data_IF_316820398309
#
_entry.id   IF_316820398309
#
_cell.length_a   1.000
_cell.length_b   1.000
_cell.length_c   1.000
_cell.angle_alpha   90.00
_cell.angle_beta   90.00
_cell.angle_gamma   90.00
#
_symmetry.space_group_name_H-M   'P 1'
#
loop_
_entity.id
_entity.type
_entity.pdbx_description
1 polymer ?
#
# COMPACT_ATOMS: atom_id res chain seq x y z
N UNK A 1 21.50 -9.94 -4.36
CA UNK A 1 20.33 -9.05 -4.16
C UNK A 1 19.80 -9.13 -5.61
N UNK A 2 17.90 -10.02 -5.53
CA UNK A 2 17.26 -9.28 -6.87
C UNK A 2 16.90 -8.17 -6.83
N UNK A 3 16.59 -7.11 -7.93
CA UNK A 3 16.55 -6.28 -7.48
C UNK A 3 14.93 -6.10 -8.90
N UNK A 4 14.53 -7.23 -9.59
CA UNK A 4 13.38 -7.76 -10.08
C UNK A 4 12.37 -8.03 -9.17
N UNK A 5 11.12 -7.24 -9.74
CA UNK A 5 10.15 -7.28 -8.38
C UNK A 5 9.88 -8.91 -8.02
N UNK A 6 9.55 -9.02 -6.65
CA UNK A 6 9.31 -10.34 -6.83
C UNK A 6 8.11 -10.78 -6.55
N UNK A 7 7.44 -12.28 -7.26
CA UNK A 7 6.17 -12.43 -8.03
C UNK A 7 5.32 -12.13 -6.71
N UNK A 8 4.36 -12.29 -7.28
CA UNK A 8 2.93 -11.86 -6.48
C UNK A 8 2.65 -13.15 -5.46
N UNK A 9 2.70 -14.15 -5.94
CA UNK A 9 2.41 -15.54 -5.30
C UNK A 9 3.47 -15.62 -3.85
N UNK A 10 4.49 -15.03 -3.93
CA UNK A 10 5.05 -14.86 -3.02
C UNK A 10 4.39 -14.87 -1.32
N UNK A 11 5.16 -15.79 -0.68
CA UNK A 11 4.72 -15.39 0.69
C UNK A 11 4.84 -13.73 1.32
N UNK A 12 4.42 -13.66 2.19
CA UNK A 12 3.72 -11.97 2.04
C UNK A 12 4.59 -11.49 3.01
N UNK A 13 5.68 -12.32 4.00
CA UNK A 13 6.99 -12.60 4.59
C UNK A 13 8.08 -11.81 3.36
N UNK A 14 8.15 -12.48 2.63
CA UNK A 14 9.45 -12.73 1.71
C UNK A 14 9.03 -11.13 0.38
N UNK A 15 7.72 -10.69 0.69
CA UNK A 15 7.76 -9.60 0.20
C UNK A 15 8.20 -8.61 0.75
N UNK A 16 7.81 -8.55 1.97
CA UNK A 16 8.20 -7.77 2.68
C UNK A 16 10.13 -7.28 3.26
N UNK A 17 10.88 -8.35 3.07
CA UNK A 17 11.89 -9.03 3.08
C UNK A 17 12.38 -8.83 1.53
N UNK A 18 12.25 -8.57 0.68
CA UNK A 18 12.21 -8.23 -0.81
C UNK A 18 12.13 -6.66 -0.78
N UNK A 19 11.51 -6.09 -0.12
CA UNK A 19 10.79 -4.54 -0.15
C UNK A 19 11.75 -3.99 0.81
N UNK A 20 12.56 -3.97 1.79
CA UNK A 20 13.20 -3.92 2.89
C UNK A 20 14.88 -4.29 2.12
N UNK A 21 14.93 -5.31 1.56
CA UNK A 21 16.22 -5.34 0.76
C UNK A 21 16.85 -4.06 -0.44
N UNK A 22 15.54 -4.18 -0.97
CA UNK A 22 15.56 -3.01 -1.80
C UNK A 22 15.29 -1.78 -1.14
N UNK A 23 14.85 -1.44 -0.34
CA UNK A 23 15.03 -0.20 0.19
C UNK A 23 16.38 0.33 0.99
N UNK A 24 17.26 -1.23 1.33
CA UNK A 24 18.38 -0.63 1.80
C UNK A 24 19.53 -0.42 0.73
N UNK A 25 19.52 -1.39 -0.19
CA UNK A 25 20.37 -1.01 -1.42
C UNK A 25 20.25 -0.04 -2.67
N UNK A 26 19.10 0.71 -2.44
CA UNK A 26 18.83 1.57 -3.55
C UNK A 26 17.76 3.17 -2.93
N UNK A 27 17.31 2.70 -1.35
CA UNK A 27 16.48 3.87 -1.32
C UNK A 27 17.13 5.67 -1.02
N UNK A 28 18.48 5.44 -1.11
CA UNK A 28 18.66 6.83 -1.33
C UNK A 28 18.97 7.13 -2.83
N UNK A 29 19.24 6.31 -3.56
CA UNK A 29 19.16 5.99 -5.00
C UNK A 29 17.64 6.63 -5.47
N UNK A 30 16.52 6.20 -5.31
CA UNK A 30 15.20 6.45 -5.43
C UNK A 30 14.74 7.82 -4.83
N UNK A 31 15.01 7.85 -3.78
CA UNK A 31 14.68 9.39 -2.49
C UNK A 31 15.48 10.53 -3.73
N UNK A 32 16.80 9.90 -3.96
CA UNK A 32 17.56 11.03 -4.73
C UNK A 32 16.25 11.44 -6.24
N UNK A 33 16.02 11.07 -6.62
CA UNK A 33 14.77 11.25 -7.97
C UNK A 33 13.71 12.19 -7.77
N UNK A 34 13.48 13.18 -7.81
CA UNK A 34 12.64 14.38 -7.76
C UNK A 34 11.70 14.15 -7.90
N UNK A 35 10.95 12.93 -9.22
CA UNK A 35 9.35 12.58 -9.51
C UNK A 35 9.14 12.12 -8.34
N UNK A 36 10.10 10.34 -8.09
CA UNK A 36 9.29 10.10 -7.17
C UNK A 36 9.58 10.65 -5.33
N UNK A 37 10.02 12.15 -5.37
CA UNK A 37 10.07 12.57 -4.33
C UNK A 37 8.77 13.68 -4.22
N UNK A 38 8.72 13.95 -5.67
CA UNK A 38 7.12 14.77 -5.39
C UNK A 38 5.82 13.97 -5.20
N UNK A 39 5.93 12.75 -6.29
CA UNK A 39 4.85 11.76 -6.40
C UNK A 39 4.50 11.26 -4.78
N UNK A 40 5.60 10.86 -4.20
CA UNK A 40 5.53 10.32 -2.37
C UNK A 40 5.06 11.72 -1.55
N UNK A 41 5.02 12.85 -2.18
CA UNK A 41 4.83 13.90 -0.88
C UNK A 41 3.34 14.13 -1.32
N UNK A 42 2.74 13.98 -2.29
CA UNK A 42 1.59 14.51 -3.24
C UNK A 42 0.29 13.13 -3.11
N UNK A 43 1.21 11.68 -2.68
CA UNK A 43 0.54 10.48 -2.18
C UNK A 43 0.04 10.66 -1.16
N UNK A 44 1.23 11.26 -0.05
CA UNK A 44 1.10 11.44 1.26
C UNK A 44 -0.26 12.17 1.53
N UNK A 45 -0.18 13.30 0.88
CA UNK A 45 -1.33 14.04 0.89
C UNK A 45 -3.02 13.45 0.56
N UNK A 46 -2.71 12.88 -0.72
CA UNK A 46 -4.28 12.07 -1.04
C UNK A 46 -4.66 11.27 -0.09
N UNK A 47 -3.19 10.12 0.49
CA UNK A 47 -4.11 8.99 0.89
C UNK A 47 -4.51 10.08 2.64
N UNK A 48 -4.23 10.98 2.91
CA UNK A 48 -4.92 12.00 4.10
C UNK A 48 -5.82 12.71 3.63
N UNK A 49 -6.48 12.64 2.57
CA UNK A 49 -7.82 12.98 2.25
C UNK A 49 -8.49 12.50 1.98
N UNK A 50 -7.85 11.00 1.08
CA UNK A 50 -9.32 10.28 1.23
C UNK A 50 -9.35 9.69 2.63
N UNK A 51 -8.76 9.11 3.37
CA UNK A 51 -8.83 8.81 4.95
C UNK A 51 -9.52 10.20 5.88
N UNK A 52 -9.58 11.44 5.50
CA UNK A 52 -10.49 12.14 6.27
C UNK A 52 -11.47 12.15 5.78
N UNK A 53 -11.75 12.00 4.76
CA UNK A 53 -12.92 11.47 3.79
C UNK A 53 -13.77 10.63 4.40
N UNK A 54 -13.20 9.86 4.77
CA UNK A 54 -13.65 8.09 5.63
C UNK A 54 -14.06 8.16 7.17
N UNK A 55 -13.60 9.18 7.42
CA UNK A 55 -13.80 9.32 9.18
C UNK A 55 -14.93 10.65 9.50
N UNK A 56 -14.67 11.47 8.43
CA UNK A 56 -15.63 12.56 8.05
C UNK A 56 -17.09 11.50 7.72
N UNK A 57 -17.45 10.97 7.30
CA UNK A 57 -18.69 10.15 6.94
C UNK A 57 -18.84 9.21 7.96
N UNK A 58 -18.05 8.48 8.32
CA UNK A 58 -18.70 8.02 10.05
C UNK A 58 -18.19 6.10 9.83
N UNK A 59 -17.82 6.08 8.35
CA UNK A 59 -17.32 4.94 7.58
C UNK A 59 -16.23 3.96 8.83
N UNK A 60 -14.90 5.06 9.39
CA UNK A 60 -13.74 4.06 9.87
C UNK A 60 -14.49 3.82 11.09
N UNK A 61 -15.39 4.43 12.51
CA UNK A 61 -16.26 4.10 13.45
C UNK A 61 -16.78 2.76 12.97
N UNK A 62 -18.03 2.95 11.90
CA UNK A 62 -18.25 1.94 11.46
C UNK A 62 -17.69 0.53 11.01
N UNK A 63 -16.87 0.46 10.36
CA UNK A 63 -15.99 -0.66 10.32
C UNK A 63 -15.26 -1.00 11.72
N UNK A 64 -14.89 -0.25 12.64
CA UNK A 64 -14.47 -0.88 13.36
C UNK A 64 -15.32 -1.60 14.96
N UNK A 65 -16.90 -0.69 14.80
CA UNK A 65 -17.71 -1.20 15.71
C UNK A 65 -18.03 -2.54 15.20
N UNK A 66 -18.15 -2.85 13.38
CA UNK A 66 -18.28 -4.10 12.99
C UNK A 66 -17.65 -5.34 13.30
N UNK A 67 -16.31 -4.98 13.13
CA UNK A 67 -14.80 -5.89 13.79
C UNK A 67 -15.15 -6.05 15.21
N UNK A 68 -15.60 -5.27 16.32
CA UNK A 68 -15.54 -5.66 17.41
C UNK A 68 -16.96 -6.14 17.47
N UNK A 69 -18.11 -6.11 17.73
CA UNK A 69 -19.34 -6.23 18.18
C UNK A 69 -19.58 -7.51 17.01
N UNK A 70 -19.29 -7.38 15.57
CA UNK A 70 -20.12 -8.16 14.67
C UNK A 70 -18.95 -8.94 13.94
N UNK A 71 -17.94 -9.39 14.42
CA UNK A 71 -17.11 -10.47 14.28
C UNK A 71 -16.18 -10.17 12.92
N UNK A 72 -16.41 -8.72 12.00
CA UNK A 72 -15.79 -8.24 10.94
C UNK A 72 -15.57 -9.73 9.94
N UNK A 73 -15.03 -9.29 8.85
CA UNK A 73 -14.58 -9.79 7.99
C UNK A 73 -13.65 -9.54 6.72
N UNK A 74 -13.67 -8.25 6.20
CA UNK A 74 -13.00 -7.39 5.22
C UNK A 74 -11.91 -6.92 5.29
N UNK A 75 -11.25 -7.34 6.50
CA UNK A 75 -9.73 -7.37 6.51
C UNK A 75 -9.04 -8.55 7.04
N UNK A 76 -9.67 -9.70 6.84
CA UNK A 76 -9.56 -11.03 6.90
C UNK A 76 -8.07 -11.81 6.44
N UNK A 77 -8.01 -12.87 6.79
CA UNK A 77 -6.38 -13.14 6.27
C UNK A 77 -6.35 -13.83 4.92
N UNK A 78 -5.73 -13.63 4.31
CA UNK A 78 -5.16 -13.84 2.60
C UNK A 78 -5.60 -12.40 2.02
N UNK A 79 -6.14 -11.67 2.69
CA UNK A 79 -5.94 -10.09 2.16
C UNK A 79 -4.48 -9.39 1.80
N UNK A 80 -3.48 -10.01 2.72
CA UNK A 80 -2.35 -9.45 2.18
C UNK A 80 -1.80 -10.01 1.18
N UNK A 81 -2.31 -11.22 0.94
CA UNK A 81 -1.75 -11.73 -0.78
C UNK A 81 -1.42 -10.74 -2.10
N UNK A 82 -2.57 -9.72 -1.75
CA UNK A 82 -2.65 -8.82 -2.99
C UNK A 82 -2.02 -7.78 -3.14
N UNK A 83 -1.17 -7.58 -2.58
CA UNK A 83 0.12 -6.41 -2.20
C UNK A 83 1.53 -6.95 -2.70
N UNK A 84 2.08 -6.60 -3.19
CA UNK A 84 2.85 -6.47 -4.01
C UNK A 84 4.50 -6.48 -3.75
N UNK A 85 5.47 -6.81 -3.84
CA UNK A 85 6.57 -6.31 -3.22
C UNK A 85 7.39 -4.85 -3.49
N UNK A 86 6.57 -4.04 -4.21
CA UNK A 86 7.00 -2.70 -5.17
C UNK A 86 5.81 -2.12 -4.06
N UNK A 87 4.29 -2.21 -3.37
CA UNK A 87 4.10 -1.69 -2.77
C UNK A 87 4.28 -1.38 -1.69
N UNK A 88 4.98 -2.79 -1.04
CA UNK A 88 5.27 -2.74 0.42
C UNK A 88 6.75 -1.46 0.41
N UNK A 89 7.50 -1.52 -0.85
CA UNK A 89 8.64 -0.42 -1.06
C UNK A 89 8.18 0.52 -0.78
N UNK A 90 7.08 1.32 -1.52
CA UNK A 90 6.23 2.27 -1.62
C UNK A 90 6.37 2.72 -0.05
N UNK A 91 5.66 2.00 1.01
CA UNK A 91 5.41 2.14 1.99
C UNK A 91 6.67 2.49 2.77
N UNK A 92 7.96 1.78 2.78
CA UNK A 92 9.00 2.09 3.47
C UNK A 92 9.49 3.65 2.68
N UNK A 93 9.67 3.79 1.65
CA UNK A 93 9.95 5.06 1.09
C UNK A 93 8.78 6.34 1.90
N UNK A 94 7.64 5.83 1.85
CA UNK A 94 6.88 7.08 2.94
C UNK A 94 7.19 7.18 4.23
N UNK A 95 8.36 6.54 4.76
CA UNK A 95 8.97 6.39 6.15
C UNK A 95 7.69 5.11 6.87
N UNK A 96 7.04 4.58 6.65
CA UNK A 96 6.17 3.89 7.36
C UNK A 96 6.60 2.35 7.56
N UNK A 97 6.41 2.57 8.64
CA UNK A 97 7.46 0.79 9.15
C UNK A 97 6.42 -0.29 9.15
N UNK A 98 6.70 -1.46 8.16
CA UNK A 98 6.38 -2.09 7.24
C UNK A 98 6.31 -3.14 8.30
N UNK A 99 5.14 -4.18 9.33
CA UNK A 99 4.92 -4.89 10.04
C UNK A 99 6.06 -6.36 9.60
N UNK A 100 6.57 -6.71 10.52
CA UNK A 100 7.13 -8.13 10.27
C UNK A 100 6.44 -9.84 10.89
N UNK A 101 5.32 -9.03 11.79
CA UNK A 101 4.16 -10.12 12.12
C UNK A 101 2.91 -9.59 12.60
N UNK A 102 2.10 -10.79 11.99
CA UNK A 102 0.61 -10.70 12.41
C UNK A 102 0.13 -10.32 13.69
N UNK A 103 -0.94 -9.36 14.38
CA UNK A 103 -1.27 -9.06 15.52
C UNK A 103 -2.25 -10.53 15.60
N UNK A 104 -3.25 -10.58 14.91
CA UNK A 104 -4.31 -11.63 15.09
C UNK A 104 -4.28 -12.71 14.19
N UNK A 105 -3.95 -13.94 14.45
CA UNK A 105 -4.05 -14.73 13.13
C UNK A 105 -5.29 -14.97 12.55
N UNK A 106 -6.13 -14.32 12.77
CA UNK A 106 -7.23 -14.43 11.55
C UNK A 106 -7.54 -13.18 10.85
N UNK A 107 -7.27 -12.14 11.10
CA UNK A 107 -6.81 -10.61 10.47
C UNK A 107 -6.00 -10.56 9.33
N UNK A 108 -5.69 -9.36 8.73
CA UNK A 108 -4.90 -9.51 7.76
C UNK A 108 -3.67 -9.36 7.94
N UNK A 109 -2.19 -9.29 7.28
CA UNK A 109 -1.02 -9.34 7.68
C UNK A 109 -0.95 -7.72 8.71
N UNK A 110 -1.58 -7.00 7.74
CA UNK A 110 -0.84 -5.31 7.90
C UNK A 110 -2.24 -4.85 8.97
N UNK A 111 -3.06 -5.41 9.45
CA UNK A 111 -4.22 -4.96 10.08
C UNK A 111 -3.71 -4.98 11.69
N UNK A 112 -3.88 -3.80 12.39
CA UNK A 112 -3.44 -3.68 14.02
C UNK A 112 -4.42 -3.10 14.47
N UNK A 113 -4.48 -2.71 16.32
CA UNK A 113 -5.75 -2.44 16.59
C UNK A 113 -6.32 -1.13 16.18
N UNK A 114 -5.75 -0.43 15.67
CA UNK A 114 -6.11 0.77 15.21
C UNK A 114 -6.37 1.40 13.56
N UNK A 115 -6.75 -0.14 13.14
CA UNK A 115 -6.66 -0.20 11.36
C UNK A 115 -5.63 -0.51 10.90
N UNK A 116 -5.22 -0.45 9.32
CA UNK A 116 -4.38 -1.03 9.31
C UNK A 116 -2.87 -0.51 9.03
N UNK A 117 -1.79 -1.24 8.93
CA UNK A 117 -0.72 -0.54 9.65
C UNK A 117 0.19 0.25 8.33
N UNK A 118 0.05 0.02 7.00
CA UNK A 118 0.12 0.63 5.81
C UNK A 118 -0.63 1.90 5.15
N UNK A 119 0.56 2.84 5.64
CA UNK A 119 -0.20 4.08 4.31
C UNK A 119 -1.11 4.03 2.98
N UNK A 120 0.00 3.17 2.48
CA UNK A 120 -0.45 2.56 0.90
C UNK A 120 -0.94 1.50 0.92
N UNK A 121 -1.93 1.39 0.11
CA UNK A 121 -2.92 0.44 0.32
C UNK A 121 -3.04 -0.44 -1.15
N UNK A 122 -3.67 -1.59 -1.31
CA UNK A 122 -3.71 -1.88 -2.60
C UNK A 122 -5.45 -1.51 -2.66
N UNK A 123 -5.17 -1.47 -4.57
CA UNK A 123 -6.76 -0.73 -4.90
C UNK A 123 -7.74 -1.62 -4.00
N UNK A 124 -7.37 -2.69 -4.18
CA UNK A 124 -9.18 -3.46 -3.65
C UNK A 124 -9.08 -3.06 -1.66
N UNK A 125 -8.40 -3.18 -1.19
CA UNK A 125 -8.25 -2.25 0.14
C UNK A 125 -8.63 -0.78 0.26
N UNK A 126 -8.57 -0.13 -0.80
CA UNK A 126 -8.97 1.50 -1.28
C UNK A 126 -10.48 1.19 -1.32
N UNK A 127 -11.07 0.70 -2.60
CA UNK A 127 -12.07 0.91 -2.86
C UNK A 127 -12.80 0.26 -2.72
N UNK A 128 -12.63 -1.06 -1.97
CA UNK A 128 -13.76 -2.17 -1.42
C UNK A 128 -14.98 -1.11 0.03
N UNK A 129 -16.10 -0.95 -0.20
CA UNK A 129 -17.02 -0.95 0.77
C UNK A 129 -17.93 -2.07 1.03
N UNK A 130 -17.87 -2.72 2.10
CA UNK A 130 -19.23 -3.78 1.87
C UNK A 130 -20.67 -3.07 2.05
N UNK A 131 -21.47 -4.44 1.67
CA UNK A 131 -22.88 -3.72 1.43
C UNK A 131 -23.50 -2.97 2.68
N UNK A 132 -23.13 -2.81 4.17
CA UNK A 132 -23.60 -2.43 5.02
C UNK A 132 -23.11 -1.19 5.20
N UNK A 133 -22.12 -0.71 4.72
CA UNK A 133 -21.43 0.15 4.19
C UNK A 133 -22.78 1.25 3.30
N UNK A 134 -22.48 0.71 2.41
CA UNK A 134 -23.40 0.86 1.07
C UNK A 134 -24.39 1.47 0.84
N UNK A 135 -25.14 0.58 2.03
CA UNK A 135 -26.73 1.27 2.03
C UNK A 135 -26.75 2.20 3.34
N UNK A 136 -25.74 2.45 4.57
CA UNK A 136 -26.03 3.05 5.45
C UNK A 136 -25.36 4.47 4.72
N UNK A 137 -24.79 4.77 4.20
CA UNK A 137 -24.50 6.08 3.83
C UNK A 137 -24.77 6.52 2.55
N UNK A 138 -24.90 8.21 3.11
CA UNK A 138 -25.37 8.56 1.42
C UNK A 138 -24.14 8.35 0.22
N UNK A 139 -25.58 8.17 -1.14
CA UNK A 139 -24.83 7.76 -2.09
C UNK A 139 -23.62 9.02 -2.55
N UNK A 140 -24.32 10.36 -2.51
CA UNK A 140 -23.39 11.48 -2.74
C UNK A 140 -22.19 11.43 -1.62
N UNK A 141 -22.18 11.01 -0.51
CA UNK A 141 -20.92 10.93 0.53
C UNK A 141 -20.30 10.11 -0.06
N UNK A 142 -20.32 8.76 -0.78
CA UNK A 142 -19.88 7.48 -1.23
C UNK A 142 -19.06 8.13 -2.64
N UNK A 143 -19.83 8.86 -3.43
CA UNK A 143 -19.31 9.52 -4.74
C UNK A 143 -18.17 10.12 -4.38
N UNK A 144 -18.45 11.49 -3.17
CA UNK A 144 -17.38 12.46 -2.88
C UNK A 144 -16.12 11.65 -2.47
N UNK A 145 -16.12 10.59 -1.51
CA UNK A 145 -14.99 9.55 -1.48
C UNK A 145 -14.77 8.93 -2.42
N UNK A 146 -15.34 8.76 -3.16
CA UNK A 146 -14.57 7.68 -4.73
C UNK A 146 -13.72 8.28 -5.38
N UNK A 147 -14.13 10.63 -4.96
CA UNK A 147 -13.51 11.08 -6.25
C UNK A 147 -12.25 10.98 -5.71
N UNK A 148 -11.95 11.10 -4.61
CA UNK A 148 -10.88 11.29 -3.47
C UNK A 148 -9.46 10.10 -3.39
N UNK A 149 -10.52 8.95 -3.30
CA UNK A 149 -9.63 7.61 -3.53
C UNK A 149 -9.77 7.62 -4.96
N UNK A 150 -9.41 7.84 -5.83
CA UNK A 150 -9.29 8.04 -7.45
C UNK A 150 -8.06 8.73 -7.70
N UNK A 151 -8.09 9.86 -6.64
CA UNK A 151 -6.72 10.89 -6.55
C UNK A 151 -5.83 9.67 -6.04
N UNK A 152 -5.67 9.24 -5.18
CA UNK A 152 -4.88 8.40 -4.09
C UNK A 152 -4.50 6.64 -5.27
N UNK A 153 -5.35 6.53 -6.13
CA UNK A 153 -4.93 5.61 -6.43
C UNK A 153 -4.47 5.84 -7.89
N UNK A 154 -4.07 6.70 -8.66
CA UNK A 154 -3.62 7.69 -9.69
C UNK A 154 -2.54 7.54 -9.67
N UNK A 155 -2.15 8.83 -8.51
CA UNK A 155 -0.86 8.48 -8.03
C UNK A 155 -0.04 7.33 -7.21
N UNK A 156 -0.87 6.92 -6.71
CA UNK A 156 0.33 5.54 -6.49
C UNK A 156 0.42 4.43 -7.48
N UNK A 157 -0.26 4.86 -8.83
CA UNK A 157 -0.32 3.97 -9.94
C UNK A 157 0.70 4.46 -10.83
N UNK A 158 0.94 5.89 -10.28
CA UNK A 158 2.37 7.15 -11.49
C UNK A 158 3.63 6.56 -10.60
N UNK A 159 3.44 6.62 -9.02
CA UNK A 159 4.84 6.58 -8.02
C UNK A 159 5.08 4.84 -8.75
N UNK A 160 4.22 3.62 -8.75
CA UNK A 160 4.30 2.18 -9.00
C UNK A 160 5.47 2.51 -10.13
N UNK A 161 5.16 2.87 -11.37
CA UNK A 161 5.39 3.28 -12.73
C UNK A 161 6.86 3.34 -12.77
N UNK A 162 7.00 4.56 -12.13
CA UNK A 162 8.45 5.23 -11.90
C UNK A 162 9.30 4.43 -11.28
N UNK A 163 8.80 3.73 -10.34
CA UNK A 163 9.87 3.02 -9.44
C UNK A 163 10.02 1.42 -10.27
N UNK A 164 9.57 0.97 -10.79
CA UNK A 164 10.08 -0.11 -11.59
C UNK A 164 10.69 -0.07 -12.82
N UNK A 165 10.32 1.34 -13.52
CA UNK A 165 10.91 1.89 -14.51
C UNK A 165 12.63 1.86 -14.03
N UNK A 166 12.88 2.40 -13.10
CA UNK A 166 14.15 2.60 -12.30
C UNK A 166 14.36 1.21 -11.75
N UNK A 167 14.09 0.26 -11.34
CA UNK A 167 14.32 -0.88 -10.76
C UNK A 167 14.93 -1.52 -12.02
N UNK A 168 14.17 -1.61 -13.23
CA UNK A 168 14.49 -1.78 -14.55
C UNK A 168 15.94 -1.72 -15.08
N UNK A 169 15.68 -0.19 -15.14
CA UNK A 169 17.18 0.31 -15.75
C UNK A 169 18.54 -0.37 -14.49
N UNK A 170 18.90 -0.37 -13.21
CA UNK A 170 19.48 -0.55 -12.77
C UNK A 170 19.90 -2.17 -12.61
N UNK A 171 18.74 -3.06 -13.01
CA UNK A 171 19.19 -4.09 -13.13
C UNK A 171 19.77 -4.45 -14.70
N UNK A 172 19.70 -3.83 -15.37
CA UNK A 172 20.30 -4.06 -16.88
C UNK A 172 21.88 -3.01 -16.33
N UNK A 173 22.04 -2.12 -15.62
CA UNK A 173 23.08 -1.78 -15.42
C UNK A 173 24.38 -2.41 -14.41
N UNK A 174 23.44 -3.39 -13.47
CA UNK A 174 24.31 -4.76 -13.10
C UNK A 174 24.76 -5.47 -13.59
N UNK A 175 23.67 -5.86 -14.63
CA UNK A 175 24.05 -7.07 -15.54
C UNK A 175 25.49 -6.67 -16.74
N UNK A 176 25.31 -5.49 -17.25
CA UNK A 176 25.76 -5.16 -17.80
C UNK A 176 27.88 -5.11 -16.90
N UNK A 177 27.59 -4.63 -15.94
CA UNK A 177 28.74 -4.69 -15.18
C UNK A 177 29.14 -5.93 -15.07
N UNK A 178 28.62 -7.36 -14.72
CA UNK A 178 29.09 -8.52 -14.40
C UNK A 178 29.43 -8.76 -16.20
N UNK A 179 28.92 -8.90 -17.20
CA UNK A 179 29.34 -9.26 -18.26
C UNK A 179 30.67 -8.93 -18.49
N UNK A 180 31.26 -7.66 -18.07
CA UNK A 180 32.50 -6.97 -18.09
C UNK A 180 33.59 -7.27 -17.06
N UNK A 181 33.14 -8.01 -16.29
CA UNK A 181 34.52 -8.56 -15.08
C UNK A 181 34.55 -10.04 -15.28
#
# INVERSE_FOLDING_TARGET
MTIHPISLDSPIKTKIAWARDCMHALGEFLAGDKVITSLCRELGEAIRNSHAAMIHLGIVEECRECEDVRGGSCCGLGLENYYSGNLLLINLLLGVDVPQERIDPKGCFFLGAKGCRLAVRDVICINYLCEEITSRFSPEGIAELREREGIEVRLLFQLNERILGLLAEQEKTLNERRARA
#
